data_IF_012480547875
#
_entry.id   IF_012480547875
#
_cell.length_a   1.000
_cell.length_b   1.000
_cell.length_c   1.000
_cell.angle_alpha   90.00
_cell.angle_beta   90.00
_cell.angle_gamma   90.00
#
_symmetry.space_group_name_H-M   'P 1'
#
loop_
_entity.id
_entity.type
_entity.pdbx_description
1 polymer ?
#
# COMPACT_ATOMS: atom_id res chain seq x y z
N UNK A 1 -27.83 17.72 -1.22
CA UNK A 1 -26.45 17.15 -0.19
C UNK A 1 -25.84 18.31 0.66
N UNK A 2 -25.81 17.76 2.18
CA UNK A 2 -24.97 18.86 3.22
C UNK A 2 -23.68 18.51 3.08
N UNK A 3 -22.71 19.19 3.19
CA UNK A 3 -21.32 19.32 3.80
C UNK A 3 -21.31 19.03 5.57
N UNK A 4 -20.59 17.86 5.42
CA UNK A 4 -20.35 17.27 6.86
C UNK A 4 -18.69 17.16 7.32
N UNK A 5 -18.61 17.48 8.74
CA UNK A 5 -17.10 17.08 9.19
C UNK A 5 -16.51 15.63 9.00
N UNK A 6 -15.64 15.01 8.25
CA UNK A 6 -14.99 13.50 8.34
C UNK A 6 -13.07 13.67 8.81
N UNK A 7 -13.19 12.21 9.16
CA UNK A 7 -11.75 12.28 9.65
C UNK A 7 -11.29 12.01 8.63
N UNK A 8 -9.61 11.98 8.56
CA UNK A 8 -9.41 11.40 7.22
C UNK A 8 -8.47 10.15 7.66
N UNK A 9 -8.37 9.52 8.51
CA UNK A 9 -8.06 8.47 9.32
C UNK A 9 -9.40 7.28 9.38
N UNK A 10 -10.39 7.88 9.76
CA UNK A 10 -11.93 7.00 9.36
C UNK A 10 -11.95 6.17 7.89
N UNK A 11 -11.60 7.42 6.93
CA UNK A 11 -12.17 6.79 5.86
C UNK A 11 -11.23 6.65 4.83
N UNK A 12 -9.60 7.03 5.61
CA UNK A 12 -8.24 5.68 5.26
C UNK A 12 -9.10 3.90 5.16
N UNK A 13 -9.22 4.01 6.88
CA UNK A 13 -10.05 2.64 7.02
C UNK A 13 -10.81 2.02 6.26
N UNK A 14 -12.04 3.01 6.01
CA UNK A 14 -13.29 2.85 4.87
C UNK A 14 -12.41 2.17 4.09
N UNK A 15 -11.75 2.97 3.12
CA UNK A 15 -10.77 2.45 1.85
C UNK A 15 -10.19 1.36 2.38
N UNK A 16 -9.49 0.89 3.59
CA UNK A 16 -8.76 -0.41 3.49
C UNK A 16 -9.65 -1.53 3.44
N UNK A 17 -10.67 -1.38 4.38
CA UNK A 17 -11.64 -2.39 4.67
C UNK A 17 -12.71 -2.84 3.15
N UNK A 18 -13.02 -1.63 2.76
CA UNK A 18 -13.41 -2.23 1.58
C UNK A 18 -12.15 -2.89 0.18
N UNK A 19 -10.92 -2.18 0.37
CA UNK A 19 -9.85 -2.62 -0.68
C UNK A 19 -10.03 -4.42 -0.08
N UNK A 20 -9.64 -4.59 0.74
CA UNK A 20 -9.88 -6.01 1.29
C UNK A 20 -10.79 -7.50 0.77
N UNK A 21 -11.94 -6.60 0.95
CA UNK A 21 -13.65 -7.22 0.29
C UNK A 21 -13.09 -7.41 -0.98
N UNK A 22 -13.24 -6.13 -1.66
CA UNK A 22 -12.48 -6.32 -3.46
C UNK A 22 -11.41 -7.46 -3.59
N UNK A 23 -10.38 -7.61 -2.82
CA UNK A 23 -9.08 -8.21 -3.50
C UNK A 23 -9.92 -9.94 -2.99
N UNK A 24 -10.39 -9.91 -1.64
CA UNK A 24 -10.31 -11.29 -1.44
C UNK A 24 -11.91 -11.76 -2.15
N UNK A 25 -13.11 -11.14 -2.50
CA UNK A 25 -14.19 -12.12 -2.89
C UNK A 25 -13.98 -11.43 -4.49
N UNK A 26 -13.90 -10.22 -4.80
CA UNK A 26 -13.93 -10.00 -6.17
C UNK A 26 -13.15 -9.99 -7.09
N UNK A 27 -11.84 -10.18 -6.56
CA UNK A 27 -10.56 -10.29 -7.12
C UNK A 27 -10.44 -9.29 -8.36
N UNK A 28 -10.66 -7.85 -7.23
CA UNK A 28 -10.98 -6.47 -8.39
C UNK A 28 -9.77 -5.86 -7.88
N UNK A 29 -8.44 -6.32 -8.67
CA UNK A 29 -7.25 -6.35 -8.20
C UNK A 29 -6.86 -4.77 -8.12
N UNK A 30 -6.91 -3.85 -9.37
CA UNK A 30 -7.39 -2.84 -9.85
C UNK A 30 -7.92 -1.60 -8.31
N UNK A 31 -9.12 -1.52 -8.59
CA UNK A 31 -9.74 -1.35 -6.94
C UNK A 31 -8.83 -1.46 -6.01
N UNK A 32 -8.66 -2.29 -5.52
CA UNK A 32 -8.07 -3.20 -4.55
C UNK A 32 -6.83 -2.37 -4.28
N UNK A 33 -5.96 -2.22 -5.39
CA UNK A 33 -4.82 -1.52 -5.33
C UNK A 33 -4.80 0.37 -4.77
N UNK A 34 -5.69 0.57 -5.92
CA UNK A 34 -6.40 2.36 -5.66
C UNK A 34 -6.75 2.64 -4.25
N UNK A 35 -7.64 2.06 -3.37
CA UNK A 35 -8.35 2.47 -2.19
C UNK A 35 -6.99 2.16 -1.14
N UNK A 36 -6.38 0.42 -1.38
CA UNK A 36 -5.38 0.13 -0.05
C UNK A 36 -3.99 1.32 -0.13
N UNK A 37 -3.78 1.93 -1.65
CA UNK A 37 -2.89 2.81 -1.56
C UNK A 37 -3.49 4.11 -1.44
N UNK A 38 -4.52 4.23 -0.74
CA UNK A 38 -5.02 5.75 -1.11
C UNK A 38 -5.01 5.62 0.86
N UNK A 39 -5.17 4.53 1.64
CA UNK A 39 -4.98 4.50 2.61
C UNK A 39 -3.68 4.36 3.75
N UNK A 40 -2.97 3.32 2.55
CA UNK A 40 -1.33 3.49 2.60
C UNK A 40 -0.65 4.97 2.87
N UNK A 41 -0.92 5.98 2.40
CA UNK A 41 -0.63 7.07 2.47
C UNK A 41 -1.11 8.33 3.24
N UNK A 42 -1.99 7.36 3.54
CA UNK A 42 -3.08 8.48 4.88
C UNK A 42 -2.26 7.99 6.31
N UNK A 43 -2.41 7.02 6.52
CA UNK A 43 -2.05 6.11 7.50
C UNK A 43 -0.38 6.38 7.59
N UNK A 44 0.30 6.14 6.61
CA UNK A 44 2.05 6.27 6.37
C UNK A 44 2.27 7.99 6.96
N UNK A 45 1.41 9.10 6.32
CA UNK A 45 1.63 10.47 6.50
C UNK A 45 1.21 10.11 8.48
N UNK A 46 0.04 9.95 9.02
CA UNK A 46 -0.45 9.94 10.40
C UNK A 46 0.63 9.26 11.24
N UNK A 47 1.34 8.36 11.02
CA UNK A 47 2.48 8.18 11.76
C UNK A 47 3.90 8.83 11.39
N UNK A 48 3.91 9.51 10.47
CA UNK A 48 5.38 10.46 10.42
C UNK A 48 4.63 11.81 11.15
N UNK A 49 3.27 12.04 11.07
CA UNK A 49 2.66 13.58 12.22
C UNK A 49 3.13 13.41 13.68
N UNK A 50 2.88 11.25 14.31
CA UNK A 50 3.42 11.41 15.33
C UNK A 50 5.00 10.87 15.38
N UNK A 51 6.04 11.19 14.59
CA UNK A 51 7.26 11.12 14.78
C UNK A 51 7.98 9.83 14.62
N UNK A 52 6.45 8.81 13.70
CA UNK A 52 6.82 7.23 13.98
C UNK A 52 7.41 7.12 12.43
N UNK A 53 7.74 6.14 11.80
CA UNK A 53 8.45 5.52 10.44
C UNK A 53 7.01 4.69 9.83
N UNK A 54 6.52 5.35 8.46
CA UNK A 54 5.93 4.36 7.97
C UNK A 54 6.66 3.08 7.48
N UNK A 55 5.42 2.23 6.88
CA UNK A 55 5.98 0.60 6.55
C UNK A 55 7.67 0.95 5.24
N UNK A 56 6.92 1.73 4.45
CA UNK A 56 8.09 2.31 3.64
C UNK A 56 8.79 2.90 3.47
N UNK A 57 9.13 3.79 4.69
CA UNK A 57 10.33 4.32 4.89
C UNK A 57 11.47 3.11 5.98
N UNK A 58 10.70 2.22 6.56
CA UNK A 58 11.13 1.29 7.04
C UNK A 58 11.79 0.19 6.14
N UNK A 59 10.95 -0.41 5.17
CA UNK A 59 11.67 -0.98 3.70
C UNK A 59 13.06 -0.38 2.96
N UNK A 60 12.60 1.14 2.86
CA UNK A 60 13.39 1.50 2.24
C UNK A 60 14.83 1.53 3.38
N UNK A 61 15.46 1.94 4.51
CA UNK A 61 15.91 1.79 5.59
C UNK A 61 16.82 0.48 5.28
N UNK A 62 15.97 -0.39 4.69
CA UNK A 62 16.49 -2.09 4.65
C UNK A 62 17.09 -1.93 3.91
N UNK A 63 16.33 -1.79 2.51
CA UNK A 63 16.96 -1.88 0.94
C UNK A 63 18.06 -1.12 0.53
N UNK A 64 18.09 0.03 1.09
CA UNK A 64 19.29 0.78 0.88
C UNK A 64 20.95 0.47 1.55
N UNK A 65 20.65 -0.52 2.42
CA UNK A 65 22.23 -0.86 3.21
C UNK A 65 22.45 -2.42 2.05
N UNK A 66 21.45 -3.03 1.75
CA UNK A 66 21.66 -4.12 0.67
C UNK A 66 21.92 -3.49 -0.97
N UNK A 67 21.50 -2.77 -0.93
CA UNK A 67 21.62 -1.99 -2.53
C UNK A 67 23.06 -1.37 -2.33
N UNK A 68 23.82 -0.69 -1.81
CA UNK A 68 24.95 0.07 -1.24
C UNK A 68 25.47 -1.15 -1.40
N UNK A 69 25.68 -2.06 -1.02
CA UNK A 69 26.58 -3.49 -1.08
C UNK A 69 26.58 -3.82 -2.38
N UNK A 70 25.67 -3.87 -3.02
CA UNK A 70 25.12 -5.09 -4.15
C UNK A 70 26.11 -3.98 -5.54
N UNK A 71 25.86 -2.44 -5.18
CA UNK A 71 25.66 -1.77 -6.53
C UNK A 71 26.91 -0.33 -6.38
N UNK A 72 27.32 -0.15 -5.04
CA UNK A 72 28.28 0.32 -4.73
C UNK A 72 27.63 2.36 -5.02
N UNK A 73 26.98 2.28 -5.10
CA UNK A 73 26.24 3.67 -5.15
C UNK A 73 24.65 3.48 -4.08
N UNK A 74 24.46 4.55 -3.61
CA UNK A 74 23.29 5.07 -2.95
C UNK A 74 22.01 5.16 -3.67
N UNK A 75 21.30 3.93 -2.92
CA UNK A 75 19.63 3.88 -3.76
C UNK A 75 18.97 5.28 -3.12
N UNK A 76 18.22 5.98 -3.98
CA UNK A 76 17.59 7.19 -3.06
C UNK A 76 16.39 6.89 -2.88
N UNK A 77 15.57 7.51 -1.88
CA UNK A 77 14.13 7.51 -1.49
C UNK A 77 13.32 7.59 -1.91
N UNK A 78 13.48 8.50 -2.81
CA UNK A 78 12.52 8.81 -4.07
C UNK A 78 12.59 7.75 -5.04
N UNK A 79 13.35 7.05 -5.80
CA UNK A 79 13.63 5.99 -6.39
C UNK A 79 13.17 4.68 -6.34
N UNK A 80 13.14 4.36 -4.55
CA UNK A 80 13.00 3.71 -3.93
C UNK A 80 11.02 3.51 -3.98
N UNK A 81 10.93 4.57 -3.46
CA UNK A 81 9.48 4.81 -3.69
C UNK A 81 8.59 4.99 -5.27
N UNK A 82 8.76 5.68 -6.19
CA UNK A 82 8.80 5.32 -7.61
C UNK A 82 8.99 3.69 -7.62
N UNK A 83 9.23 3.24 -7.39
CA UNK A 83 9.38 1.38 -7.91
C UNK A 83 8.62 1.04 -7.07
N UNK A 84 8.24 1.04 -5.51
CA UNK A 84 7.22 0.36 -5.17
C UNK A 84 5.95 0.77 -5.39
N UNK A 85 6.02 1.97 -5.76
CA UNK A 85 4.46 2.41 -5.96
C UNK A 85 4.35 2.39 -7.52
N UNK A 86 5.05 1.75 -8.44
CA UNK A 86 4.58 1.59 -9.88
C UNK A 86 3.40 1.42 -10.59
N UNK A 87 2.84 0.18 -9.62
CA UNK A 87 1.65 -0.34 -10.54
C UNK A 87 0.31 0.44 -9.71
N UNK A 88 0.36 1.35 -8.36
CA UNK A 88 -0.42 2.14 -7.97
C UNK A 88 -0.10 3.59 -8.66
N UNK A 89 0.54 4.13 -9.16
CA UNK A 89 1.23 4.78 -10.09
C UNK A 89 -0.03 5.35 -11.16
N UNK A 90 0.49 3.84 -12.17
CA UNK A 90 -0.14 3.42 -13.24
C UNK A 90 -1.71 3.85 -13.50
N UNK A 91 -2.06 2.85 -12.29
CA UNK A 91 -3.67 2.98 -12.27
C UNK A 91 -4.17 4.30 -11.56
N UNK A 92 -3.43 5.57 -11.01
CA UNK A 92 -4.36 7.00 -10.70
C UNK A 92 -3.58 8.18 -11.89
N UNK A 93 -2.33 7.70 -12.31
CA UNK A 93 -1.80 8.86 -13.72
C UNK A 93 -2.10 8.09 -14.97
N UNK A 94 -2.46 9.10 -15.80
CA UNK A 94 -2.35 9.11 -17.07
C UNK A 94 -2.39 10.22 -17.94
N UNK A 95 -0.64 10.32 -17.85
CA UNK A 95 -0.36 11.73 -18.51
C UNK A 95 -0.47 11.51 -19.55
N UNK A 96 0.27 13.05 -20.45
CA UNK A 96 -0.13 12.64 -22.16
C UNK A 96 1.25 12.09 -22.46
N UNK A 97 2.40 11.51 -21.72
CA UNK A 97 3.36 10.89 -22.53
C UNK A 97 3.05 9.47 -21.93
N UNK A 98 2.04 8.81 -21.16
CA UNK A 98 1.74 7.25 -21.03
C UNK A 98 1.42 7.18 -21.98
N UNK A 99 1.92 5.43 -21.78
CA UNK A 99 1.24 4.54 -23.00
C UNK A 99 -0.16 4.11 -22.53
N UNK A 100 -1.14 3.66 -23.14
CA UNK A 100 -2.00 3.17 -22.65
C UNK A 100 -2.22 1.38 -21.73
N UNK A 101 -1.27 1.07 -22.36
CA UNK A 101 -0.85 -0.10 -21.53
C UNK A 101 0.76 -0.58 -20.83
N UNK A 102 0.52 -1.45 -19.76
CA UNK A 102 1.56 -1.20 -18.94
C UNK A 102 1.64 -3.10 -18.51
N UNK A 103 2.96 -3.49 -18.44
CA UNK A 103 2.62 -4.76 -17.55
C UNK A 103 3.24 -4.84 -16.20
N UNK A 104 1.89 -5.50 -15.75
CA UNK A 104 2.13 -5.97 -14.12
C UNK A 104 1.05 -7.05 -13.93
N UNK A 105 1.83 -7.93 -12.85
CA UNK A 105 1.21 -8.31 -12.17
C UNK A 105 -0.41 -7.72 -11.31
N UNK A 106 -1.18 -7.58 -11.17
CA UNK A 106 -2.01 -7.14 -10.53
C UNK A 106 -2.42 -7.81 -8.99
N UNK A 107 -2.51 -8.82 -9.21
CA UNK A 107 -2.92 -9.84 -7.96
C UNK A 107 -1.71 -9.52 -6.47
N UNK A 108 -0.44 -9.91 -7.41
CA UNK A 108 0.97 -9.44 -6.45
C UNK A 108 0.85 -7.94 -5.97
N UNK A 109 0.51 -7.02 -6.70
CA UNK A 109 0.77 -6.01 -6.28
C UNK A 109 -0.82 -5.24 -5.95
N UNK A 110 -1.88 -5.85 -5.48
CA UNK A 110 -2.62 -5.54 -4.48
C UNK A 110 -2.39 -6.37 -3.44
N UNK A 111 -1.63 -7.27 -3.38
CA UNK A 111 -1.36 -8.21 -1.96
C UNK A 111 -0.33 -7.03 -1.23
N UNK A 112 0.73 -6.89 -1.94
CA UNK A 112 1.57 -6.34 -1.41
C UNK A 112 1.19 -4.72 -0.57
N UNK A 113 0.89 -3.87 -1.44
CA UNK A 113 -0.03 -2.67 -1.07
C UNK A 113 -1.47 -2.85 0.16
N UNK A 114 -1.91 -4.08 -0.07
CA UNK A 114 -2.63 -4.21 1.13
C UNK A 114 -1.61 -4.74 2.49
N UNK A 115 -0.82 -5.13 2.69
CA UNK A 115 0.14 -5.96 3.57
C UNK A 115 0.70 -3.98 4.17
N UNK A 116 1.17 -3.60 2.72
CA UNK A 116 1.70 -1.76 3.73
C UNK A 116 0.72 -1.45 4.43
N UNK A 117 -0.64 -1.08 4.19
CA UNK A 117 -1.89 -0.70 4.09
C UNK A 117 -2.36 -0.96 5.68
N UNK A 118 -2.44 -2.46 5.73
CA UNK A 118 -2.67 -3.11 7.06
C UNK A 118 -1.64 -2.93 8.43
N UNK A 119 -0.53 -2.93 7.53
CA UNK A 119 0.64 -2.67 8.87
C UNK A 119 0.68 -1.59 9.51
N UNK A 120 0.78 -0.25 8.25
CA UNK A 120 0.97 0.62 8.86
C UNK A 120 -0.47 1.19 9.68
N UNK A 121 -1.88 0.58 9.83
CA UNK A 121 -3.05 0.92 10.11
C UNK A 121 -3.02 0.35 11.75
N UNK A 122 -2.24 -1.04 11.74
CA UNK A 122 -1.61 -1.66 12.84
C UNK A 122 -1.05 -0.67 13.93
N UNK A 123 0.29 0.03 13.15
CA UNK A 123 1.08 0.36 14.06
C UNK A 123 0.36 1.87 14.25
N UNK A 124 -0.69 2.41 13.71
CA UNK A 124 -1.92 3.58 14.02
C UNK A 124 -2.89 3.01 15.44
N UNK A 125 -2.51 1.89 15.76
CA UNK A 125 -3.35 1.11 16.46
C UNK A 125 -5.17 0.72 16.28
N UNK A 126 -4.68 1.28 15.14
CA UNK A 126 -6.47 0.48 14.26
C UNK A 126 -6.91 -0.96 14.15
N UNK A 127 -8.12 -1.22 14.70
CA UNK A 127 -8.83 -2.64 13.93
C UNK A 127 -9.26 -2.08 12.77
N UNK A 128 -9.02 -2.96 11.61
CA UNK A 128 -9.67 -2.87 10.69
C UNK A 128 -10.25 -4.42 10.25
N UNK A 129 -11.64 -3.98 9.71
CA UNK A 129 -12.70 -5.01 9.39
C UNK A 129 -11.76 -5.69 8.29
N UNK A 130 -12.23 -7.38 8.32
CA UNK A 130 -11.22 -8.29 7.52
C UNK A 130 -9.70 -8.13 7.28
N UNK A 131 -8.98 -8.10 8.20
CA UNK A 131 -7.55 -8.37 8.55
C UNK A 131 -7.38 -9.45 8.36
N UNK A 132 -7.99 -10.04 9.80
CA UNK A 132 -7.92 -11.62 9.92
C UNK A 132 -8.08 -12.63 8.62
N UNK A 133 -9.40 -12.19 8.25
CA UNK A 133 -9.48 -12.79 7.22
C UNK A 133 -8.47 -12.86 5.76
N UNK A 134 -7.81 -11.61 5.27
CA UNK A 134 -6.82 -11.16 4.96
C UNK A 134 -5.24 -11.93 4.69
N UNK A 135 -5.12 -11.88 6.43
CA UNK A 135 -4.01 -12.71 7.26
C UNK A 135 -4.08 -14.30 7.25
N UNK A 136 -4.84 -14.58 6.95
CA UNK A 136 -5.23 -16.49 6.80
C UNK A 136 -4.94 -16.59 5.01
N UNK A 137 -5.39 -16.15 4.05
CA UNK A 137 -5.65 -15.94 2.91
C UNK A 137 -4.02 -15.58 2.69
N UNK A 138 -3.34 -14.77 3.32
CA UNK A 138 -1.92 -14.29 3.06
C UNK A 138 -0.60 -15.70 3.41
N UNK A 139 -1.12 -16.04 4.68
CA UNK A 139 -0.34 -16.91 5.17
C UNK A 139 -0.28 -18.94 4.18
N UNK A 140 -1.76 -18.97 3.90
CA UNK A 140 -2.26 -19.97 2.98
C UNK A 140 -1.42 -19.75 1.45
N UNK A 141 -1.85 -18.91 0.82
CA UNK A 141 -1.24 -18.32 -0.86
C UNK A 141 0.15 -17.74 -0.65
N UNK A 142 0.88 -17.33 0.16
CA UNK A 142 2.26 -16.79 -0.20
C UNK A 142 3.24 -17.53 1.06
N UNK A 143 2.91 -17.57 2.05
CA UNK A 143 3.45 -18.23 3.19
C UNK A 143 3.55 -19.75 3.01
N UNK A 144 2.80 -20.07 2.82
CA UNK A 144 2.49 -21.75 2.40
C UNK A 144 2.58 -22.20 3.36
N UNK A 145 1.83 -21.70 4.69
CA UNK A 145 1.54 -22.76 5.95
C UNK A 145 0.15 -23.08 6.15
#
# INVERSE_FOLDING_TARGET
MSSQTCNRIDLAREQLESALVLFLEHRSFASAITLSGAAERVFGQALRHRGEQAVLDCEFDLSALVHMQLHGQPLTKQNFAQTENRVFNALRHFDSADEPHFVADLEEAACWMLVRACENSNRLGLTVQGFDTFNDWFHENIVGI
#
